data_IF_349158370892
#
_entry.id   IF_349158370892
#
_cell.length_a   1.000
_cell.length_b   1.000
_cell.length_c   1.000
_cell.angle_alpha   90.00
_cell.angle_beta   90.00
_cell.angle_gamma   90.00
#
_symmetry.space_group_name_H-M   'P 1'
#
loop_
_entity.id
_entity.type
_entity.pdbx_description
1 polymer ?
#
# COMPACT_ATOMS: atom_id res chain seq x y z
N UNK A 1 10.02 16.27 -2.30
CA UNK A 1 10.20 14.93 -1.12
C UNK A 1 10.05 13.69 -1.91
N UNK A 2 11.47 12.85 -1.81
CA UNK A 2 11.08 11.51 -2.92
C UNK A 2 10.37 10.24 -2.05
N UNK A 3 10.03 10.38 -3.00
CA UNK A 3 8.67 9.15 -2.67
C UNK A 3 9.14 8.01 -2.84
N UNK A 4 10.41 8.03 -3.00
CA UNK A 4 11.50 6.11 -2.95
C UNK A 4 11.67 6.40 -1.49
N UNK A 5 11.15 5.37 -0.84
CA UNK A 5 11.56 5.17 0.92
C UNK A 5 12.56 3.32 0.35
N UNK A 6 13.75 3.82 0.66
CA UNK A 6 15.12 3.30 0.36
C UNK A 6 16.00 3.61 1.39
N UNK A 7 16.51 3.13 1.71
CA UNK A 7 17.68 3.27 3.14
C UNK A 7 18.60 3.91 2.23
N UNK A 8 19.39 5.41 3.02
CA UNK A 8 20.08 6.53 2.46
C UNK A 8 21.11 6.28 2.91
N UNK A 9 21.57 5.55 4.48
CA UNK A 9 22.44 5.76 4.72
C UNK A 9 22.21 5.99 6.18
N UNK A 10 23.45 5.78 7.12
CA UNK A 10 23.64 6.33 8.62
C UNK A 10 25.17 7.12 9.36
N UNK A 11 24.62 8.26 10.10
CA UNK A 11 25.88 8.48 10.58
C UNK A 11 25.89 8.27 12.46
N UNK A 12 27.05 8.18 13.13
CA UNK A 12 27.65 8.21 14.19
C UNK A 12 28.03 9.90 14.62
N UNK A 13 26.78 9.83 16.53
CA UNK A 13 26.75 11.02 16.45
C UNK A 13 28.05 10.67 18.27
N UNK A 14 28.38 11.98 18.37
CA UNK A 14 29.29 12.17 19.33
C UNK A 14 29.24 11.34 20.90
N UNK A 15 27.99 11.28 20.42
CA UNK A 15 27.78 10.39 22.28
C UNK A 15 27.84 8.54 21.85
N UNK A 16 27.95 8.38 20.40
CA UNK A 16 28.65 7.24 20.88
C UNK A 16 26.79 6.53 19.96
N UNK A 17 26.04 7.04 19.93
CA UNK A 17 24.85 7.06 19.39
C UNK A 17 24.75 6.42 17.73
N UNK A 18 23.83 6.07 17.12
CA UNK A 18 23.72 6.51 15.64
C UNK A 18 22.40 6.68 15.29
N UNK A 19 22.38 7.40 13.97
CA UNK A 19 21.07 7.69 13.32
C UNK A 19 21.43 7.31 11.91
N UNK A 20 20.10 6.16 11.75
CA UNK A 20 19.94 5.89 10.39
C UNK A 20 18.65 6.55 9.78
N UNK A 21 18.78 6.76 8.03
CA UNK A 21 18.53 7.99 7.32
C UNK A 21 17.52 7.15 6.22
N UNK A 22 16.18 7.17 5.62
CA UNK A 22 15.63 7.00 4.64
C UNK A 22 15.86 7.85 3.65
N UNK A 23 15.59 7.76 2.44
CA UNK A 23 15.64 8.48 1.40
C UNK A 23 14.77 9.72 1.13
N UNK A 24 13.64 8.69 1.47
CA UNK A 24 12.33 10.32 2.31
C UNK A 24 12.61 11.37 2.88
N UNK A 25 14.07 11.52 3.70
CA UNK A 25 14.19 12.39 4.69
C UNK A 25 13.69 11.49 6.03
N UNK A 26 13.45 10.76 6.36
CA UNK A 26 13.19 10.09 7.47
C UNK A 26 14.38 9.50 8.47
N UNK A 27 14.85 10.30 9.51
CA UNK A 27 15.86 9.66 10.43
C UNK A 27 15.24 9.24 11.56
N UNK A 28 16.00 7.88 11.83
CA UNK A 28 15.94 7.11 13.23
C UNK A 28 17.29 6.97 13.66
N UNK A 29 17.22 7.47 15.29
CA UNK A 29 18.32 7.27 16.46
C UNK A 29 18.49 5.92 17.24
N UNK A 30 19.21 5.08 16.90
CA UNK A 30 19.59 4.41 18.11
C UNK A 30 20.47 4.18 19.07
N UNK A 31 20.57 4.42 19.95
CA UNK A 31 21.21 4.38 21.40
C UNK A 31 22.59 3.26 21.08
N UNK A 32 23.55 3.61 20.87
CA UNK A 32 24.72 2.71 20.91
C UNK A 32 24.98 1.80 19.93
N UNK A 33 23.86 1.09 19.30
CA UNK A 33 24.15 0.62 18.42
C UNK A 33 23.54 0.78 16.64
N UNK A 34 24.17 0.68 15.62
CA UNK A 34 23.50 1.18 14.16
C UNK A 34 22.60 0.69 13.89
N UNK A 35 22.43 -1.52 14.43
CA UNK A 35 21.33 -1.64 14.06
C UNK A 35 20.23 -1.67 14.26
N UNK A 36 19.62 -1.26 15.88
CA UNK A 36 18.76 -1.07 16.20
C UNK A 36 17.87 0.81 15.63
N UNK A 37 18.52 1.50 14.92
CA UNK A 37 18.23 2.89 14.21
C UNK A 37 17.89 1.90 12.44
N UNK A 38 18.89 0.86 12.40
CA UNK A 38 18.51 0.72 10.92
C UNK A 38 16.98 -0.31 10.92
N UNK A 39 16.74 -1.02 12.15
CA UNK A 39 15.61 -1.60 12.06
C UNK A 39 14.47 -0.49 12.66
N UNK A 40 14.48 0.32 12.67
CA UNK A 40 13.14 1.45 12.31
C UNK A 40 13.05 2.03 11.21
N UNK A 41 14.29 2.27 10.54
CA UNK A 41 14.05 2.70 9.48
C UNK A 41 13.62 1.64 8.61
N UNK A 42 13.86 0.18 8.27
CA UNK A 42 13.40 -0.73 7.34
C UNK A 42 12.41 -0.81 7.74
N UNK A 43 11.53 -0.84 9.20
CA UNK A 43 10.54 -1.38 9.77
C UNK A 43 9.46 0.19 9.05
N UNK A 44 9.72 1.51 8.75
CA UNK A 44 9.17 2.69 7.97
C UNK A 44 10.06 2.38 6.55
N UNK A 45 10.43 1.68 6.09
CA UNK A 45 10.52 1.53 4.44
C UNK A 45 9.18 0.29 4.39
N UNK A 46 9.12 -0.86 5.07
CA UNK A 46 8.42 -1.69 4.57
C UNK A 46 6.89 -1.12 4.95
N UNK A 47 6.26 -0.38 6.08
CA UNK A 47 5.40 0.36 6.20
C UNK A 47 4.60 1.38 5.05
N UNK A 48 5.71 2.21 4.46
CA UNK A 48 5.54 2.78 3.27
C UNK A 48 4.91 1.84 2.05
N UNK A 49 6.09 0.58 1.69
CA UNK A 49 5.64 -0.24 0.91
C UNK A 49 4.20 -0.81 0.71
N UNK A 50 3.91 -1.26 2.08
CA UNK A 50 2.90 -2.23 2.57
C UNK A 50 1.32 -1.05 2.42
N UNK A 51 1.73 0.67 2.20
CA UNK A 51 0.35 1.14 1.76
C UNK A 51 -0.10 1.01 0.63
N UNK A 52 -1.19 0.84 0.62
CA UNK A 52 -2.22 0.30 -0.73
C UNK A 52 -2.43 1.52 -1.35
N UNK A 53 -1.11 1.18 -2.95
CA UNK A 53 -1.28 2.48 -4.13
C UNK A 53 -2.52 2.80 -4.10
N UNK A 54 -2.38 4.34 -4.19
CA UNK A 54 -3.80 5.08 -3.88
C UNK A 54 -4.89 4.26 -5.26
N UNK A 55 -5.34 4.25 -5.18
CA UNK A 55 -6.55 2.97 -6.14
C UNK A 55 -6.62 3.62 -7.13
N UNK A 56 -6.48 3.45 -8.32
CA UNK A 56 -6.41 4.08 -9.82
C UNK A 56 -8.06 3.93 -10.12
N UNK A 57 -8.80 3.99 -9.49
CA UNK A 57 -10.50 3.91 -10.01
C UNK A 57 -10.71 4.80 -8.30
N UNK A 58 -11.00 5.86 -8.35
CA UNK A 58 -11.40 6.69 -7.05
C UNK A 58 -12.95 6.64 -7.44
N UNK A 59 -13.84 6.42 -6.36
CA UNK A 59 -15.16 6.26 -6.34
C UNK A 59 -15.43 4.46 -6.51
N UNK A 60 -14.87 4.18 -7.10
CA UNK A 60 -15.29 2.63 -7.44
C UNK A 60 -15.61 1.79 -6.16
N UNK A 61 -16.38 0.65 -5.47
CA UNK A 61 -16.66 0.48 -5.15
C UNK A 61 -15.68 -0.87 -4.79
N UNK A 62 -15.32 -0.83 -3.28
CA UNK A 62 -14.23 -1.62 -2.90
C UNK A 62 -14.53 -3.45 -2.36
N UNK A 63 -14.20 -4.38 -2.39
CA UNK A 63 -15.03 -5.24 -1.53
C UNK A 63 -13.18 -6.00 -0.91
N UNK A 64 -13.16 -6.37 0.27
CA UNK A 64 -12.04 -6.83 0.93
C UNK A 64 -11.97 -8.24 0.58
N UNK A 65 -13.03 -9.17 -0.35
CA UNK A 65 -12.82 -10.57 -0.70
C UNK A 65 -13.33 -10.90 -2.32
N UNK A 66 -12.65 -11.39 -3.04
CA UNK A 66 -13.12 -11.84 -4.84
C UNK A 66 -14.76 -12.17 -4.09
N UNK A 67 -15.12 -13.44 -3.55
CA UNK A 67 -16.29 -13.92 -2.94
C UNK A 67 -17.32 -12.37 -2.74
N UNK A 68 -17.15 -11.25 -1.82
CA UNK A 68 -17.75 -10.33 -1.37
C UNK A 68 -18.07 -9.46 -2.73
N UNK A 69 -17.29 -9.41 -3.69
CA UNK A 69 -17.09 -8.71 -5.21
C UNK A 69 -18.35 -9.63 -5.83
N UNK A 70 -18.06 -11.08 -6.10
CA UNK A 70 -18.85 -11.90 -6.97
C UNK A 70 -20.11 -11.51 -6.43
N UNK A 71 -20.52 -11.62 -5.38
CA UNK A 71 -21.96 -11.31 -4.89
C UNK A 71 -22.81 -10.36 -5.14
N UNK A 72 -21.97 -9.42 -4.79
CA UNK A 72 -22.26 -7.93 -5.04
C UNK A 72 -22.76 -7.76 -6.70
N UNK A 73 -22.06 -8.65 -7.40
CA UNK A 73 -21.89 -8.01 -9.22
C UNK A 73 -23.19 -9.05 -9.49
N UNK A 74 -23.46 -10.24 -9.00
CA UNK A 74 -24.78 -11.26 -9.17
C UNK A 74 -25.52 -10.45 -8.60
N UNK A 75 -25.85 -9.96 -7.77
CA UNK A 75 -26.90 -8.84 -7.08
C UNK A 75 -27.27 -7.62 -8.17
N UNK A 76 -25.99 -7.28 -8.78
CA UNK A 76 -26.16 -6.08 -9.75
C UNK A 76 -27.07 -6.94 -10.99
N UNK A 77 -26.73 -8.33 -11.17
CA UNK A 77 -27.15 -8.61 -12.12
C UNK A 77 -28.75 -8.65 -12.53
N UNK A 78 -29.48 -9.11 -11.22
CA UNK A 78 -30.34 -9.36 -10.78
C UNK A 78 -31.41 -8.40 -10.75
N UNK A 79 -30.49 -6.81 -10.45
CA UNK A 79 -31.54 -5.46 -9.74
C UNK A 79 -31.61 -4.72 -10.88
N UNK A 80 -30.57 -5.13 -11.96
CA UNK A 80 -30.40 -3.75 -12.97
C UNK A 80 -30.70 -4.56 -14.39
N UNK A 81 -31.73 -4.07 -15.08
CA UNK A 81 -31.84 -5.09 -16.19
C UNK A 81 -31.06 -3.40 -17.30
N UNK A 82 -31.09 -3.07 -17.37
CA UNK A 82 -30.93 -1.75 -17.89
C UNK A 82 -29.75 -1.04 -17.86
N UNK A 83 -28.87 -1.32 -17.34
CA UNK A 83 -26.88 -0.68 -17.33
C UNK A 83 -26.11 -1.88 -17.83
N UNK A 84 -25.14 -0.54 -17.92
CA UNK A 84 -23.56 -1.54 -18.52
C UNK A 84 -23.62 -2.56 -17.23
N UNK A 85 -23.79 -3.30 -16.80
CA UNK A 85 -23.20 -4.52 -16.13
C UNK A 85 -22.05 -5.00 -15.59
N UNK A 86 -21.37 -4.74 -14.88
CA UNK A 86 -20.00 -5.43 -14.59
C UNK A 86 -19.91 -6.98 -14.66
N UNK A 87 -18.52 -7.12 -15.00
CA UNK A 87 -18.71 -8.92 -15.90
C UNK A 87 -17.39 -9.27 -15.33
N UNK A 88 -16.50 -8.82 -13.91
CA UNK A 88 -16.07 -9.21 -13.51
C UNK A 88 -15.62 -9.18 -12.28
N UNK A 89 -14.89 -9.72 -11.66
CA UNK A 89 -14.37 -8.91 -9.74
C UNK A 89 -12.94 -9.66 -10.58
N UNK A 90 -12.27 -8.55 -9.97
CA UNK A 90 -10.69 -8.14 -10.27
C UNK A 90 -9.85 -7.32 -8.88
N UNK A 91 -8.58 -8.53 -8.90
CA UNK A 91 -8.07 -7.59 -7.96
C UNK A 91 -7.04 -6.16 -8.03
N UNK A 92 -7.25 -5.02 -7.54
CA UNK A 92 -6.65 -4.26 -7.90
C UNK A 92 -5.34 -4.09 -7.38
N UNK A 93 -4.36 -3.05 -7.68
CA UNK A 93 -3.17 -2.40 -6.87
C UNK A 93 -3.35 -1.94 -5.83
N UNK A 94 -4.40 -1.47 -5.19
CA UNK A 94 -4.60 -1.16 -4.10
C UNK A 94 -4.93 -2.10 -2.93
N UNK A 95 -4.68 -3.33 -3.23
CA UNK A 95 -5.22 -4.58 -2.47
C UNK A 95 -6.74 -5.07 -2.45
N UNK A 96 -7.70 -4.19 -3.13
CA UNK A 96 -8.99 -3.90 -3.01
C UNK A 96 -9.38 -4.87 -3.96
N UNK A 97 -10.89 -5.80 -4.19
CA UNK A 97 -11.44 -5.92 -5.15
C UNK A 97 -12.58 -5.05 -5.93
N UNK A 98 -12.17 -4.79 -6.75
CA UNK A 98 -13.21 -4.26 -7.66
C UNK A 98 -14.15 -4.65 -9.03
N UNK A 99 -15.41 -4.56 -9.30
CA UNK A 99 -15.76 -4.57 -10.17
C UNK A 99 -15.57 -4.06 -11.34
N UNK A 100 -15.36 -5.08 -12.62
CA UNK A 100 -14.89 -3.89 -13.92
C UNK A 100 -15.99 -4.49 -15.07
N UNK A 101 -16.00 -3.71 -15.91
CA UNK A 101 -16.49 -4.14 -17.33
C UNK A 101 -15.81 -5.12 -18.34
N UNK A 102 -14.08 -4.87 -18.25
CA UNK A 102 -13.10 -5.73 -19.14
C UNK A 102 -13.44 -7.23 -18.21
N UNK A 103 -13.29 -8.26 -19.41
CA UNK A 103 -12.40 -9.53 -19.05
C UNK A 103 -11.36 -8.90 -19.23
N UNK A 104 -10.15 -9.21 -18.46
CA UNK A 104 -8.58 -8.94 -18.69
C UNK A 104 -8.41 -10.19 -19.35
#
# INVERSE_FOLDING_TARGET
MNDRHEYAGARQIREGGWIAMCACGRESAGRRKLKNARAEINRHIEKMAAQPLSCPRPGARRFRTQVNAEKSMGAHWQTDRRRRLPVHAEKCRCGYWHLTKNAT
#
